data_IF_643951071022
#
_entry.id   IF_643951071022
#
_cell.length_a   1.000
_cell.length_b   1.000
_cell.length_c   1.000
_cell.angle_alpha   90.00
_cell.angle_beta   90.00
_cell.angle_gamma   90.00
#
_symmetry.space_group_name_H-M   'P 1'
#
loop_
_entity.id
_entity.type
_entity.pdbx_description
1 polymer ?
#
# COMPACT_ATOMS: atom_id res chain seq x y z
N UNK A 1 -6.18 -14.27 -6.93
CA UNK A 1 -5.44 -14.27 -5.55
C UNK A 1 -4.36 -14.01 -5.84
N UNK A 2 -4.21 -12.48 -5.89
CA UNK A 2 -2.87 -11.48 -6.35
C UNK A 2 -1.71 -11.82 -5.11
N UNK A 3 -0.55 -10.93 -5.73
CA UNK A 3 0.39 -11.14 -5.08
C UNK A 3 0.56 -10.44 -3.64
N UNK A 4 -0.38 -10.09 -2.87
CA UNK A 4 -0.52 -9.72 -1.93
C UNK A 4 -0.88 -10.42 -0.48
N UNK A 5 -1.50 -11.86 -1.49
CA UNK A 5 -1.94 -13.15 -0.55
C UNK A 5 -0.88 -13.66 -0.43
N UNK A 6 -0.01 -13.89 -1.13
CA UNK A 6 1.21 -14.62 -0.98
C UNK A 6 2.53 -14.26 -0.54
N UNK A 7 2.82 -12.95 -1.06
CA UNK A 7 4.28 -11.97 -0.78
C UNK A 7 4.33 -11.41 0.42
N UNK A 8 3.01 -10.82 0.66
CA UNK A 8 2.74 -9.72 1.89
C UNK A 8 1.98 -10.11 2.63
N UNK A 9 0.74 -11.11 2.90
CA UNK A 9 0.07 -11.07 4.06
C UNK A 9 0.72 -12.44 4.62
N UNK A 10 1.29 -12.99 4.78
CA UNK A 10 2.57 -14.05 5.13
C UNK A 10 3.07 -13.12 6.37
N UNK A 11 3.07 -12.09 6.10
CA UNK A 11 4.05 -11.37 7.19
C UNK A 11 2.83 -10.19 8.04
N UNK A 12 2.18 -9.79 7.35
CA UNK A 12 1.52 -8.57 7.22
C UNK A 12 -0.48 -8.73 7.53
N UNK A 13 -0.49 -9.90 7.93
CA UNK A 13 -1.80 -10.66 8.22
C UNK A 13 -2.62 -10.44 6.84
N UNK A 14 -3.53 -11.31 6.73
CA UNK A 14 -4.62 -11.20 5.49
C UNK A 14 -5.63 -9.94 5.63
N UNK A 15 -5.17 -9.06 6.86
CA UNK A 15 -6.40 -8.09 7.13
C UNK A 15 -5.43 -6.99 6.73
N UNK A 16 -4.44 -6.63 6.40
CA UNK A 16 -3.14 -5.82 6.41
C UNK A 16 -2.96 -5.16 7.47
N UNK A 17 -3.40 -5.67 8.65
CA UNK A 17 -3.33 -4.43 9.99
C UNK A 17 -2.12 -5.07 10.87
N UNK A 18 -1.51 -5.84 10.08
CA UNK A 18 -0.25 -6.34 11.12
C UNK A 18 -0.41 -7.50 11.55
N UNK A 19 0.58 -7.80 12.14
CA UNK A 19 1.00 -9.19 13.14
C UNK A 19 2.36 -8.83 13.93
N UNK A 20 2.44 -10.03 14.78
CA UNK A 20 3.99 -10.29 15.73
C UNK A 20 4.72 -10.61 14.79
N UNK A 21 4.67 -11.00 13.42
CA UNK A 21 5.77 -10.88 12.60
C UNK A 21 6.09 -9.47 11.73
N UNK A 22 5.36 -8.39 11.43
CA UNK A 22 5.54 -6.87 10.77
C UNK A 22 4.26 -6.68 11.19
N UNK A 23 4.70 -5.18 10.89
CA UNK A 23 3.84 -4.22 11.27
C UNK A 23 2.39 -3.98 10.24
N UNK A 24 1.07 -3.38 10.29
CA UNK A 24 0.51 -3.05 10.13
C UNK A 24 0.87 -2.39 8.85
N UNK A 25 0.34 -2.35 7.20
CA UNK A 25 0.52 -1.68 6.15
C UNK A 25 -1.38 -0.39 5.91
N UNK A 26 -1.98 -0.42 6.46
CA UNK A 26 -2.99 0.03 7.07
C UNK A 26 -3.72 0.59 8.10
N UNK A 27 -4.80 1.23 8.36
CA UNK A 27 -5.13 1.97 9.53
C UNK A 27 -4.63 2.48 10.11
N UNK A 28 -4.06 2.88 11.19
CA UNK A 28 -3.09 3.37 12.18
C UNK A 28 -1.57 3.65 11.50
N UNK A 29 -1.23 2.49 10.81
CA UNK A 29 0.05 2.33 10.13
C UNK A 29 0.11 3.81 9.28
N UNK A 30 -1.41 3.77 8.14
CA UNK A 30 -1.08 4.37 6.91
C UNK A 30 -1.73 6.03 7.39
N UNK A 31 -2.50 6.32 8.57
CA UNK A 31 -2.91 6.84 8.64
C UNK A 31 -2.26 8.01 9.51
N UNK A 32 -0.95 7.59 10.38
CA UNK A 32 -0.46 7.94 11.36
C UNK A 32 0.81 8.51 10.55
N UNK A 33 1.22 7.64 9.77
CA UNK A 33 2.49 8.08 9.22
C UNK A 33 2.83 8.21 7.67
N UNK A 34 1.85 8.46 6.73
CA UNK A 34 1.57 8.52 5.36
C UNK A 34 0.50 9.42 5.40
N UNK A 35 -0.72 9.83 6.12
CA UNK A 35 -1.38 10.94 5.86
C UNK A 35 -0.81 12.42 5.70
N UNK A 36 -1.22 13.36 4.62
CA UNK A 36 -1.47 14.48 4.08
C UNK A 36 0.20 14.26 2.86
N UNK A 37 0.39 12.93 2.62
CA UNK A 37 1.49 13.02 1.77
C UNK A 37 1.07 12.26 0.58
N UNK A 38 1.82 12.38 -0.90
CA UNK A 38 1.95 11.82 -1.98
C UNK A 38 1.42 9.91 -1.80
N UNK A 39 0.56 9.50 -2.61
CA UNK A 39 0.47 8.38 -2.22
C UNK A 39 1.96 7.28 -2.70
N UNK A 40 2.47 8.51 -3.87
CA UNK A 40 3.96 7.69 -3.99
C UNK A 40 4.46 7.48 -3.37
N UNK A 41 4.96 8.23 -2.10
CA UNK A 41 6.03 8.10 -0.93
C UNK A 41 5.24 6.43 0.30
N UNK A 42 4.08 6.13 -0.12
CA UNK A 42 3.84 5.02 0.24
C UNK A 42 4.21 4.05 -0.16
N UNK A 43 3.89 4.03 -2.04
CA UNK A 43 4.11 2.92 -2.99
C UNK A 43 5.62 3.17 -3.26
N UNK A 44 6.46 4.21 -2.68
CA UNK A 44 8.44 4.24 -3.04
C UNK A 44 8.63 3.26 -2.14
N UNK A 45 8.28 3.33 -0.78
CA UNK A 45 8.66 3.00 0.46
C UNK A 45 9.08 1.11 -0.25
N UNK A 46 7.12 0.92 -0.64
CA UNK A 46 6.95 -0.68 -0.21
C UNK A 46 7.67 -0.61 -1.39
N UNK A 47 8.00 -0.72 -2.76
CA UNK A 47 9.13 -0.49 -3.80
C UNK A 47 10.75 -0.96 -3.53
N UNK A 48 11.15 -0.18 -2.63
CA UNK A 48 12.66 0.15 -2.00
C UNK A 48 12.44 -0.64 -1.43
N UNK A 49 11.65 -1.16 -0.20
CA UNK A 49 12.28 -1.90 0.79
C UNK A 49 11.24 -3.01 1.33
N UNK A 50 10.23 -3.73 0.26
CA UNK A 50 9.24 -4.71 0.51
C UNK A 50 9.61 -5.96 -1.09
N UNK A 51 9.68 -7.09 -0.62
CA UNK A 51 10.03 -7.55 0.05
C UNK A 51 11.37 -7.44 0.95
N UNK A 52 11.58 -7.53 2.37
CA UNK A 52 12.69 -7.60 2.81
C UNK A 52 13.88 -8.91 2.41
N UNK A 53 14.96 -8.33 1.67
CA UNK A 53 15.84 -8.57 0.87
C UNK A 53 15.63 -9.42 -0.53
N UNK A 54 14.46 -9.60 -0.57
CA UNK A 54 13.53 -8.53 -2.24
C UNK A 54 12.94 -7.55 -2.66
N UNK A 55 13.84 -6.42 -2.18
CA UNK A 55 12.92 -4.98 -2.61
C UNK A 55 13.37 -5.34 -4.20
N UNK A 56 12.05 -4.38 -4.84
CA UNK A 56 12.06 -4.10 -6.53
C UNK A 56 11.60 -5.66 -6.97
N UNK A 57 11.14 -6.62 -6.35
CA UNK A 57 11.08 -7.48 -6.74
C UNK A 57 9.87 -8.08 -7.50
N UNK A 58 8.66 -7.06 -7.92
CA UNK A 58 7.68 -6.68 -8.37
C UNK A 58 8.04 -5.58 -9.49
N UNK A 59 7.30 -5.56 -10.53
CA UNK A 59 6.87 -4.31 -11.21
C UNK A 59 6.56 -3.22 -10.84
N UNK A 60 6.91 -1.77 -11.19
CA UNK A 60 5.91 -0.74 -10.91
C UNK A 60 4.55 -1.12 -10.78
N UNK A 61 3.59 -1.41 -11.78
CA UNK A 61 2.61 -1.95 -11.79
C UNK A 61 2.04 -2.81 -10.97
N UNK A 62 2.83 -4.02 -10.83
CA UNK A 62 2.26 -5.19 -9.51
C UNK A 62 2.10 -4.46 -8.13
N UNK A 63 3.27 -3.59 -8.05
CA UNK A 63 3.06 -2.82 -6.57
C UNK A 63 1.70 -1.50 -6.93
N UNK A 64 1.50 -1.02 -7.84
CA UNK A 64 0.40 -0.14 -7.46
C UNK A 64 -0.93 -0.59 -7.74
N UNK A 65 -0.73 -2.53 -8.22
CA UNK A 65 -1.94 -3.49 -7.86
C UNK A 65 -1.98 -3.55 -6.30
N UNK A 66 -0.80 -3.91 -5.52
CA UNK A 66 -0.80 -3.85 -4.30
C UNK A 66 -1.62 -3.09 -3.42
N UNK A 67 -0.72 -1.85 -3.92
CA UNK A 67 -1.35 -0.27 -3.13
C UNK A 67 -2.72 -0.17 -3.03
N UNK A 68 -3.46 0.34 -4.27
CA UNK A 68 -4.71 -0.25 -4.54
C UNK A 68 -5.47 -0.81 -3.66
N UNK A 69 -5.27 -2.46 -3.92
CA UNK A 69 -5.91 -2.92 -2.83
C UNK A 69 -5.86 -3.09 -1.84
N UNK A 70 -4.59 -2.55 -0.79
CA UNK A 70 -4.72 -1.93 0.45
C UNK A 70 -5.15 -1.04 0.78
N UNK A 71 -5.53 -0.14 0.01
CA UNK A 71 -6.45 0.73 -0.21
C UNK A 71 -8.08 0.85 0.06
N UNK A 72 -8.24 -0.18 -0.58
CA UNK A 72 -9.43 -0.92 -1.05
C UNK A 72 -9.78 -1.47 0.65
N UNK A 73 -8.92 -1.83 0.63
CA UNK A 73 -8.78 -2.80 2.70
C UNK A 73 -8.97 -1.70 3.39
N UNK A 74 -8.39 -0.98 3.63
CA UNK A 74 -8.23 0.23 4.47
C UNK A 74 -9.48 0.93 4.54
N UNK A 75 -10.73 0.87 2.94
CA UNK A 75 -11.76 1.67 2.88
C UNK A 75 -11.34 3.04 2.09
N UNK A 76 -10.09 3.06 1.72
CA UNK A 76 -10.38 4.30 1.02
C UNK A 76 -11.36 3.99 -0.40
N UNK A 77 -11.96 5.04 -1.06
CA UNK A 77 -12.68 5.26 -2.11
C UNK A 77 -11.53 4.85 -3.61
N UNK A 78 -12.66 3.85 -3.92
CA UNK A 78 -12.11 3.38 -5.23
C UNK A 78 -12.55 4.79 -6.73
N UNK A 79 -10.94 4.92 -7.04
CA UNK A 79 -10.76 6.25 -8.63
C UNK A 79 -11.84 5.43 -9.84
N UNK A 80 -11.79 6.48 -10.47
CA UNK A 80 -12.34 5.73 -11.89
C UNK A 80 -11.18 5.42 -12.94
N UNK A 81 -9.97 5.68 -12.39
CA UNK A 81 -9.45 4.68 -13.60
C UNK A 81 -8.57 3.60 -12.64
N UNK A 82 -7.92 2.83 -13.26
CA UNK A 82 -7.05 2.03 -12.73
C UNK A 82 -5.62 2.60 -12.22
N UNK A 83 -5.03 2.37 -11.21
CA UNK A 83 -4.02 3.20 -10.77
C UNK A 83 -2.75 3.21 -11.13
N UNK A 84 -2.33 3.92 -12.05
CA UNK A 84 -0.75 3.64 -12.39
C UNK A 84 0.76 3.62 -11.83
N UNK A 85 1.04 2.93 -11.84
CA UNK A 85 2.78 2.56 -11.11
C UNK A 85 4.15 3.83 -11.58
N UNK A 86 3.02 5.00 -11.80
CA UNK A 86 4.58 5.74 -12.36
C UNK A 86 4.38 6.77 -10.95
N UNK A 87 5.47 7.78 -10.63
CA UNK A 87 5.76 8.64 -10.05
C UNK A 87 4.83 9.80 -10.32
N UNK A 88 4.60 10.38 -11.53
CA UNK A 88 3.61 10.99 -11.56
C UNK A 88 1.73 10.88 -11.10
N UNK A 89 1.33 9.97 -11.49
CA UNK A 89 0.34 9.48 -11.10
C UNK A 89 0.18 9.03 -9.70
N UNK A 90 1.17 8.50 -9.04
CA UNK A 90 0.77 8.17 -7.78
C UNK A 90 0.93 9.52 -6.65
N UNK A 91 2.23 10.61 -7.10
CA UNK A 91 2.01 12.32 -6.87
C UNK A 91 0.60 13.14 -6.79
N UNK A 92 -0.40 12.73 -7.87
CA UNK A 92 -1.11 13.36 -7.49
C UNK A 92 -2.36 13.29 -6.69
N UNK A 93 -2.17 11.83 -6.02
CA UNK A 93 -2.82 11.54 -4.98
C UNK A 93 -2.62 11.93 -3.75
N UNK A 94 -3.59 12.07 -2.74
CA UNK A 94 -2.95 12.14 -1.34
C UNK A 94 -3.31 11.13 -0.61
N UNK A 95 -3.22 11.17 0.29
CA UNK A 95 -3.56 9.89 1.24
C UNK A 95 -4.11 11.07 2.35
N UNK A 96 -5.34 10.54 2.42
CA UNK A 96 -6.46 11.02 3.87
C UNK A 96 -6.63 10.19 4.70
N UNK A 97 -6.84 10.44 5.90
CA UNK A 97 -7.28 9.20 7.00
C UNK A 97 -8.29 9.06 6.45
N UNK A 98 -9.25 7.81 7.26
CA UNK A 98 -9.93 7.23 7.00
C UNK A 98 -11.26 8.46 7.95
N UNK A 99 -12.42 8.37 7.22
CA UNK A 99 -13.54 9.14 8.26
C UNK A 99 -13.85 8.65 9.87
N UNK A 100 -13.00 6.77 9.95
CA UNK A 100 -13.84 6.56 10.87
C UNK A 100 -12.44 6.32 11.91
N UNK A 101 -11.52 7.34 12.29
CA UNK A 101 -10.39 7.15 13.46
C UNK A 101 -11.11 7.51 14.78
#
# INVERSE_FOLDING_TARGET
MGFFGTDCATCHSNTARGSSAAPGLIGYALDSKYADQPLYTYFDYMRSNMPPGNAGWFTDQEYADIVAYLLELHGAPAGDAELEGTEEALSAIMIVPTPEG
#
